data_IF_328112054631
#
_entry.id   IF_328112054631
#
_cell.length_a   1.000
_cell.length_b   1.000
_cell.length_c   1.000
_cell.angle_alpha   90.00
_cell.angle_beta   90.00
_cell.angle_gamma   90.00
#
_symmetry.space_group_name_H-M   'P 1'
#
loop_
_entity.id
_entity.type
_entity.pdbx_description
1 polymer ?
#
# COMPACT_ATOMS: atom_id res chain seq x y z
N UNK A 1 -21.08 -27.87 -11.38
CA UNK A 1 -20.40 -26.28 -11.24
C UNK A 1 -20.45 -25.58 -10.45
N UNK A 2 -19.51 -25.24 -9.13
CA UNK A 2 -19.88 -24.39 -8.54
C UNK A 2 -20.08 -22.76 -8.87
N UNK A 3 -21.01 -21.95 -8.89
CA UNK A 3 -20.71 -20.87 -9.46
C UNK A 3 -20.25 -19.95 -8.46
N UNK A 4 -19.11 -19.41 -8.82
CA UNK A 4 -18.43 -18.25 -8.46
C UNK A 4 -19.40 -17.29 -8.09
N UNK A 5 -19.52 -17.03 -6.60
CA UNK A 5 -20.09 -15.61 -6.03
C UNK A 5 -19.50 -15.02 -5.93
N UNK A 6 -19.31 -13.56 -6.20
CA UNK A 6 -18.77 -12.56 -5.52
C UNK A 6 -19.65 -12.47 -4.11
N UNK A 7 -18.14 -12.35 -3.28
CA UNK A 7 -18.28 -12.19 -2.04
C UNK A 7 -19.97 -11.41 -1.30
N UNK A 8 -20.43 -11.26 -0.74
CA UNK A 8 -21.43 -10.24 -0.09
C UNK A 8 -21.12 -9.29 0.76
N UNK A 9 -20.98 -8.30 0.84
CA UNK A 9 -20.07 -7.23 1.42
C UNK A 9 -19.94 -7.47 2.85
N UNK A 10 -20.83 -8.43 3.36
CA UNK A 10 -20.52 -8.83 4.97
C UNK A 10 -19.07 -10.38 4.80
N UNK A 11 -19.25 -10.30 3.84
CA UNK A 11 -18.23 -11.51 3.73
C UNK A 11 -17.00 -10.64 3.46
N UNK A 12 -16.67 -9.88 2.88
CA UNK A 12 -15.78 -9.18 2.48
C UNK A 12 -15.30 -8.18 4.00
N UNK A 13 -16.27 -7.93 4.77
CA UNK A 13 -15.78 -6.81 5.44
C UNK A 13 -15.19 -7.92 6.58
N UNK A 14 -15.27 -9.13 6.90
CA UNK A 14 -14.71 -10.50 7.85
C UNK A 14 -13.57 -10.02 7.94
N UNK A 15 -12.96 -10.56 6.57
CA UNK A 15 -10.98 -10.64 7.00
C UNK A 15 -10.48 -9.08 7.11
N UNK A 16 -11.33 -8.05 6.63
CA UNK A 16 -10.61 -6.29 6.57
C UNK A 16 -10.59 -5.95 7.88
N UNK A 17 -11.61 -6.39 8.99
CA UNK A 17 -12.01 -5.71 10.09
C UNK A 17 -10.77 -6.57 10.93
N UNK A 18 -10.91 -7.90 10.67
CA UNK A 18 -10.15 -8.95 11.22
C UNK A 18 -9.16 -8.63 11.15
N UNK A 19 -8.17 -8.21 10.01
CA UNK A 19 -7.02 -7.61 10.22
C UNK A 19 -6.40 -6.78 10.81
N UNK A 20 -7.35 -5.64 10.69
CA UNK A 20 -7.47 -4.25 11.47
C UNK A 20 -7.19 -4.51 13.15
N UNK A 21 -8.31 -5.45 13.48
CA UNK A 21 -8.25 -5.33 14.77
C UNK A 21 -6.95 -6.69 15.71
N UNK A 22 -6.47 -7.56 14.41
CA UNK A 22 -5.32 -7.98 15.37
C UNK A 22 -3.57 -7.37 14.56
N UNK A 23 -4.21 -6.35 13.90
CA UNK A 23 -2.39 -5.54 13.83
C UNK A 23 -3.00 -4.55 14.97
N UNK A 24 -3.75 -4.16 15.75
CA UNK A 24 -4.18 -3.23 16.27
C UNK A 24 -3.46 -4.12 17.96
N UNK A 25 -4.01 -5.23 18.36
CA UNK A 25 -4.35 -5.59 19.45
C UNK A 25 -2.86 -6.50 19.41
N UNK A 26 -2.14 -6.89 18.65
CA UNK A 26 -0.94 -7.68 18.64
C UNK A 26 0.24 -6.77 18.20
N UNK A 27 0.56 -5.28 17.92
CA UNK A 27 1.05 -4.41 18.04
C UNK A 27 1.05 -3.74 19.11
N UNK A 28 0.23 -3.10 19.45
CA UNK A 28 0.23 -2.07 20.94
C UNK A 28 0.30 -2.59 21.98
N UNK A 29 -0.79 -3.93 21.82
CA UNK A 29 -0.62 -4.61 23.35
C UNK A 29 0.47 -5.67 24.14
N UNK A 30 0.94 -6.71 22.64
CA UNK A 30 2.18 -7.31 22.60
C UNK A 30 3.21 -6.76 22.29
N UNK A 31 3.19 -5.69 21.69
CA UNK A 31 4.74 -5.31 21.10
C UNK A 31 5.38 -6.34 19.85
N UNK A 32 4.41 -7.00 19.22
CA UNK A 32 4.49 -8.40 17.72
C UNK A 32 4.52 -7.05 17.18
N UNK A 33 5.84 -7.12 16.07
CA UNK A 33 5.78 -6.60 14.82
C UNK A 33 4.41 -7.07 13.71
N UNK A 34 3.99 -6.15 13.31
CA UNK A 34 3.11 -6.42 12.30
C UNK A 34 3.03 -7.65 11.24
N UNK A 35 3.88 -8.28 10.96
CA UNK A 35 4.08 -9.34 10.08
C UNK A 35 3.63 -10.48 10.13
N UNK A 36 3.79 -11.11 11.31
CA UNK A 36 2.96 -12.04 12.08
C UNK A 36 1.40 -12.19 11.61
N UNK A 37 0.77 -10.77 12.48
CA UNK A 37 -0.84 -10.66 12.10
C UNK A 37 -1.27 -10.43 10.70
N UNK A 38 -0.67 -9.88 10.19
CA UNK A 38 -0.62 -10.02 8.60
C UNK A 38 -0.89 -10.99 8.03
N UNK A 39 0.63 -12.67 7.88
CA UNK A 39 0.11 -13.17 7.57
C UNK A 39 -1.30 -14.49 7.92
N UNK A 40 -1.13 -13.94 9.44
CA UNK A 40 -2.51 -14.59 9.76
C UNK A 40 -3.71 -14.57 9.10
N UNK A 41 -4.01 -12.87 9.08
CA UNK A 41 -5.15 -12.44 8.18
C UNK A 41 -5.00 -12.88 6.76
N UNK A 42 -4.28 -12.85 6.48
CA UNK A 42 -4.35 -13.44 4.79
C UNK A 42 -4.66 -14.91 5.11
N UNK A 43 -4.22 -16.08 5.84
CA UNK A 43 -4.81 -17.35 5.86
C UNK A 43 -6.43 -17.36 6.23
N UNK A 44 -7.04 -16.46 6.90
CA UNK A 44 -8.40 -16.15 6.98
C UNK A 44 -9.03 -15.48 5.92
N UNK A 45 -8.24 -14.64 5.08
CA UNK A 45 -8.68 -13.79 3.88
C UNK A 45 -9.15 -15.37 2.70
N UNK A 46 -7.73 -16.07 2.76
CA UNK A 46 -7.91 -17.49 1.78
C UNK A 46 -9.32 -18.43 2.28
N UNK A 47 -8.99 -18.43 3.50
CA UNK A 47 -10.15 -19.71 4.20
C UNK A 47 -11.97 -18.93 3.30
N UNK A 48 -11.92 -18.02 3.52
CA UNK A 48 -12.93 -16.94 3.61
C UNK A 48 -13.10 -16.84 1.65
N UNK A 49 -12.34 -16.90 0.97
CA UNK A 49 -12.40 -17.02 -0.50
C UNK A 49 -12.71 -18.67 -0.74
N UNK A 50 -12.00 -19.58 -0.43
CA UNK A 50 -12.24 -20.61 -0.90
C UNK A 50 -14.15 -20.95 -0.14
N UNK A 51 -14.48 -20.25 1.28
CA UNK A 51 -16.28 -20.25 1.55
C UNK A 51 -16.76 -19.69 0.17
N UNK A 52 -16.18 -19.07 -0.58
CA UNK A 52 -16.86 -18.30 -1.49
C UNK A 52 -17.21 -18.87 -2.47
N UNK A 53 -16.38 -20.35 -2.74
CA UNK A 53 -16.38 -20.95 -4.06
C UNK A 53 -15.27 -20.65 -5.08
N UNK A 54 -14.71 -19.96 -4.53
CA UNK A 54 -13.45 -19.69 -5.55
C UNK A 54 -12.38 -20.86 -5.26
N UNK A 55 -11.69 -21.42 -6.65
CA UNK A 55 -10.78 -22.41 -6.50
C UNK A 55 -9.63 -22.21 -6.05
N UNK A 56 -8.76 -23.24 -5.35
CA UNK A 56 -7.71 -22.93 -5.17
C UNK A 56 -6.41 -22.06 -5.72
N UNK A 57 -6.83 -22.43 -7.56
CA UNK A 57 -5.76 -22.55 -8.39
C UNK A 57 -6.26 -20.77 -8.59
N UNK A 58 -7.40 -20.05 -8.61
CA UNK A 58 -7.91 -18.82 -8.59
C UNK A 58 -7.51 -18.12 -7.58
N UNK A 59 -7.17 -18.57 -6.56
CA UNK A 59 -6.91 -17.71 -5.38
C UNK A 59 -5.31 -17.63 -5.29
N UNK A 60 -4.39 -18.26 -6.10
CA UNK A 60 -3.14 -18.29 -5.62
C UNK A 60 -2.93 -17.28 -7.16
N UNK A 61 -3.44 -16.69 -8.34
CA UNK A 61 -3.11 -16.63 -9.54
C UNK A 61 -3.60 -14.95 -9.25
N UNK A 62 -4.28 -14.93 -7.65
CA UNK A 62 -5.22 -13.60 -8.26
C UNK A 62 -4.19 -12.77 -6.53
N UNK A 63 -2.92 -14.04 -5.96
CA UNK A 63 -2.31 -13.16 -4.87
C UNK A 63 -0.63 -12.72 -5.86
N UNK A 64 -0.46 -13.71 -6.99
CA UNK A 64 0.83 -13.45 -7.66
C UNK A 64 0.36 -12.05 -8.70
N UNK A 65 -0.46 -12.04 -8.95
CA UNK A 65 -1.13 -10.76 -9.88
C UNK A 65 -1.29 -9.66 -8.82
N UNK A 66 -1.38 -9.84 -7.96
CA UNK A 66 -1.37 -8.37 -6.57
C UNK A 66 -0.01 -8.55 -6.72
N UNK A 67 1.18 -9.54 -6.34
CA UNK A 67 2.73 -9.22 -6.17
C UNK A 67 3.29 -8.70 -7.37
N UNK A 68 2.58 -8.52 -8.59
CA UNK A 68 3.12 -8.50 -9.99
C UNK A 68 3.02 -6.91 -9.54
N UNK A 69 1.57 -6.01 -9.07
CA UNK A 69 1.04 -5.00 -9.68
C UNK A 69 1.88 -4.40 -8.78
N UNK A 70 2.45 -4.61 -7.40
CA UNK A 70 2.63 -4.08 -6.64
C UNK A 70 4.13 -3.76 -6.67
N UNK A 71 4.98 -4.94 -7.34
CA UNK A 71 6.44 -4.92 -7.70
C UNK A 71 6.66 -3.74 -8.90
N UNK A 72 5.44 -3.89 -9.87
CA UNK A 72 5.44 -2.51 -10.96
C UNK A 72 5.47 -1.40 -10.26
N UNK A 73 4.79 -1.31 -9.24
CA UNK A 73 4.81 0.18 -8.89
C UNK A 73 5.86 0.59 -7.52
N UNK A 74 6.20 -0.54 -7.10
CA UNK A 74 7.88 -0.31 -6.05
C UNK A 74 8.61 0.18 -7.22
N UNK A 75 8.59 -0.60 -8.17
CA UNK A 75 9.92 -0.02 -9.28
C UNK A 75 9.65 1.44 -9.49
N UNK A 76 8.44 1.79 -9.80
CA UNK A 76 8.30 2.95 -10.02
C UNK A 76 9.08 4.46 -9.02
N UNK A 77 8.42 3.66 -7.92
CA UNK A 77 8.67 4.47 -6.29
C UNK A 77 10.30 4.67 -6.13
N UNK A 78 10.82 3.64 -6.47
CA UNK A 78 12.11 3.55 -6.70
C UNK A 78 13.17 4.41 -7.51
N UNK A 79 12.66 4.53 -8.87
CA UNK A 79 13.47 5.35 -9.79
C UNK A 79 13.01 7.03 -9.52
N UNK A 80 12.19 7.13 -9.04
CA UNK A 80 11.51 8.15 -8.54
C UNK A 80 12.36 8.55 -7.22
N UNK A 81 12.45 8.19 -6.40
CA UNK A 81 13.23 7.87 -5.37
C UNK A 81 14.71 8.38 -5.54
N UNK A 82 15.32 7.60 -6.50
CA UNK A 82 16.40 8.00 -7.43
C UNK A 82 16.71 8.96 -7.83
N UNK A 83 15.38 9.61 -8.58
CA UNK A 83 16.00 10.95 -9.17
C UNK A 83 15.89 11.86 -8.13
N UNK A 84 15.09 11.87 -7.09
CA UNK A 84 14.91 13.24 -6.23
C UNK A 84 16.47 13.03 -5.31
N UNK A 85 16.80 11.59 -5.36
CA UNK A 85 17.96 12.00 -4.39
C UNK A 85 19.07 12.46 -5.07
N UNK A 86 19.56 12.32 -6.45
CA UNK A 86 20.29 12.35 -7.36
C UNK A 86 20.17 14.38 -7.57
N UNK A 87 18.55 14.49 -7.74
CA UNK A 87 18.77 15.99 -7.63
C UNK A 87 18.73 16.91 -6.71
N UNK A 88 18.94 15.99 -5.73
CA UNK A 88 18.98 17.28 -3.74
C UNK A 88 20.56 17.33 -3.87
N UNK A 89 21.28 15.75 -4.17
CA UNK A 89 22.98 16.06 -4.52
C UNK A 89 23.48 16.75 -5.60
N UNK A 90 22.75 17.12 -6.42
CA UNK A 90 23.51 17.91 -7.89
C UNK A 90 23.11 19.14 -6.96
N UNK A 91 22.12 19.60 -6.28
CA UNK A 91 21.86 20.96 -5.97
C UNK A 91 20.40 21.53 -7.26
N UNK A 92 20.10 20.77 -7.79
CA UNK A 92 19.52 21.24 -8.85
C UNK A 92 17.87 21.41 -8.37
N UNK A 93 17.54 20.19 -7.32
CA UNK A 93 16.18 20.69 -6.56
C UNK A 93 16.97 22.23 -5.64
N UNK A 94 17.42 22.08 -4.55
CA UNK A 94 17.66 23.05 -4.22
C UNK A 94 17.57 24.97 -4.96
N UNK A 95 18.41 24.79 -5.94
CA UNK A 95 18.46 25.67 -7.31
C UNK A 95 17.37 26.17 -7.60
N UNK A 96 16.51 25.22 -7.98
CA UNK A 96 15.16 26.16 -8.75
C UNK A 96 14.36 26.33 -7.43
N UNK A 97 14.54 26.08 -6.20
CA UNK A 97 13.65 26.55 -4.84
C UNK A 97 14.24 28.08 -4.99
N UNK A 98 15.58 28.01 -4.94
CA UNK A 98 16.27 29.16 -4.54
C UNK A 98 15.58 30.29 -5.56
N UNK A 99 16.12 29.70 -6.98
CA UNK A 99 15.65 31.18 -7.89
C UNK A 99 13.64 31.10 -8.57
N UNK A 100 13.00 30.26 -7.72
CA UNK A 100 11.81 30.19 -7.90
C UNK A 100 11.06 31.33 -6.98
N UNK A 101 11.99 31.66 -5.27
CA UNK A 101 11.35 32.70 -4.73
C UNK A 101 12.01 33.73 -4.93
N UNK A 102 12.96 34.11 -5.68
CA UNK A 102 14.07 35.46 -6.58
C UNK A 102 12.85 35.49 -7.97
N UNK A 103 12.54 34.68 -8.07
CA UNK A 103 10.93 35.27 -9.20
C UNK A 103 9.71 35.51 -8.92
N UNK A 104 9.39 35.42 -8.01
CA UNK A 104 8.19 35.75 -7.28
C UNK A 104 8.87 36.91 -6.12
N UNK A 105 8.30 37.98 -6.83
CA UNK A 105 8.41 39.16 -6.25
C UNK A 105 8.14 39.11 -4.50
N UNK A 106 9.09 39.37 -4.19
CA UNK A 106 8.86 39.54 -2.70
C UNK A 106 7.32 40.16 -2.25
N UNK A 107 6.84 41.01 -2.99
CA UNK A 107 5.30 41.89 -2.84
C UNK A 107 4.57 40.65 -3.13
N UNK A 108 4.30 39.82 -3.88
CA UNK A 108 3.80 38.40 -4.10
C UNK A 108 3.25 38.15 -2.77
N UNK A 109 4.25 37.84 -1.89
CA UNK A 109 4.53 36.74 -0.82
C UNK A 109 4.05 37.83 0.57
N UNK A 110 4.55 38.87 0.50
CA UNK A 110 4.39 39.83 1.46
C UNK A 110 2.84 40.91 1.14
N UNK A 111 1.82 40.22 0.49
CA UNK A 111 0.44 40.68 0.91
C UNK A 111 -0.26 40.34 2.56
N UNK A 112 0.48 40.73 3.27
CA UNK A 112 -0.31 41.25 4.75
C UNK A 112 0.31 41.86 5.03
#
# INVERSE_FOLDING_TARGET
MKETRLPKLWEALVPAVFMMVLIIVCTVKWGIEPHIPIVVSCAVAALMAYRCGYRWDAIISGILDSIARATEALIIVMIVGMLIGTWVLAGTMPAMVYYGLDLISPSAFLVV
#
